data_IF_263877873950
#
_entry.id   IF_263877873950
#
_cell.length_a   1.000
_cell.length_b   1.000
_cell.length_c   1.000
_cell.angle_alpha   90.00
_cell.angle_beta   90.00
_cell.angle_gamma   90.00
#
_symmetry.space_group_name_H-M   'P 1'
#
loop_
_entity.id
_entity.type
_entity.pdbx_description
1 polymer ?
#
# COMPACT_ATOMS: atom_id res chain seq x y z
N UNK A 1 47.99 12.61 -54.04
CA UNK A 1 48.53 12.69 -52.85
C UNK A 1 47.01 11.78 -52.34
N UNK A 2 47.06 10.39 -51.29
CA UNK A 2 46.35 10.20 -50.69
C UNK A 2 46.66 8.84 -49.84
N UNK A 3 47.35 9.44 -48.39
CA UNK A 3 47.16 8.38 -47.54
C UNK A 3 46.47 7.68 -47.12
N UNK A 4 46.54 6.43 -47.32
CA UNK A 4 46.08 5.29 -47.12
C UNK A 4 47.04 4.99 -45.15
N UNK A 5 46.28 4.66 -43.74
CA UNK A 5 46.81 4.18 -43.30
C UNK A 5 45.75 4.53 -42.28
N UNK A 6 45.35 2.94 -41.88
CA UNK A 6 45.59 1.72 -41.62
C UNK A 6 46.10 1.65 -40.22
N UNK A 7 45.76 0.91 -39.01
CA UNK A 7 45.39 0.22 -37.69
C UNK A 7 44.45 1.32 -36.94
N UNK A 8 43.77 0.56 -35.70
CA UNK A 8 43.97 -0.93 -35.10
C UNK A 8 42.40 -1.08 -34.58
N UNK A 9 42.84 -2.65 -35.19
CA UNK A 9 41.43 -3.78 -34.13
C UNK A 9 40.87 -3.03 -33.03
N UNK A 10 40.10 -2.87 -32.52
CA UNK A 10 39.41 -2.90 -31.29
C UNK A 10 38.57 -4.19 -31.02
N UNK A 11 39.16 -4.91 -30.75
CA UNK A 11 38.88 -6.20 -30.69
C UNK A 11 37.44 -6.53 -29.50
N UNK A 12 36.33 -7.28 -29.96
CA UNK A 12 35.48 -8.05 -28.66
C UNK A 12 35.51 -7.26 -27.57
N UNK A 13 34.81 -7.31 -26.76
CA UNK A 13 34.27 -7.95 -25.57
C UNK A 13 32.81 -7.68 -25.87
N UNK A 14 32.36 -8.83 -26.27
CA UNK A 14 31.04 -9.49 -26.33
C UNK A 14 31.14 -10.15 -24.49
N UNK A 15 30.58 -9.22 -23.79
CA UNK A 15 30.24 -9.87 -22.02
C UNK A 15 28.81 -10.11 -22.07
N UNK A 16 28.45 -11.40 -23.36
CA UNK A 16 27.49 -11.96 -23.17
C UNK A 16 27.47 -12.98 -21.63
N UNK A 17 27.25 -12.58 -20.76
CA UNK A 17 27.10 -13.26 -19.37
C UNK A 17 25.88 -14.80 -19.78
N UNK A 18 26.54 -15.70 -20.24
CA UNK A 18 25.81 -16.87 -20.18
C UNK A 18 26.18 -16.81 -18.60
N UNK A 19 24.74 -16.29 -18.08
CA UNK A 19 23.91 -17.07 -16.41
C UNK A 19 23.20 -18.01 -16.82
N UNK A 20 23.67 -19.55 -17.01
CA UNK A 20 22.73 -20.64 -16.95
C UNK A 20 22.40 -20.69 -15.25
N UNK A 21 21.40 -20.07 -14.53
CA UNK A 21 20.67 -20.39 -13.75
C UNK A 21 19.01 -21.06 -14.54
N UNK A 22 19.49 -22.07 -14.79
CA UNK A 22 18.04 -23.33 -15.23
C UNK A 22 17.35 -22.95 -13.47
N UNK A 23 16.72 -21.72 -13.29
CA UNK A 23 15.56 -21.97 -12.51
C UNK A 23 14.35 -22.33 -12.97
N UNK A 24 14.24 -23.49 -12.30
CA UNK A 24 12.39 -24.08 -12.67
C UNK A 24 11.38 -22.67 -12.80
N UNK A 25 10.99 -22.43 -13.88
CA UNK A 25 9.75 -21.48 -13.47
C UNK A 25 8.70 -22.25 -13.09
N UNK A 26 8.65 -22.71 -12.08
CA UNK A 26 7.48 -22.48 -11.26
C UNK A 26 7.26 -21.00 -10.77
N UNK A 27 6.48 -20.24 -12.09
CA UNK A 27 6.23 -19.21 -11.49
C UNK A 27 5.36 -19.40 -10.10
N UNK A 28 6.42 -18.83 -9.14
CA UNK A 28 5.56 -18.30 -7.87
C UNK A 28 4.50 -17.10 -7.89
N UNK A 29 2.96 -17.40 -8.18
CA UNK A 29 1.78 -16.68 -8.27
C UNK A 29 2.03 -16.39 -6.71
N UNK A 30 1.84 -14.87 -6.43
CA UNK A 30 1.89 -14.64 -4.99
C UNK A 30 0.41 -14.86 -4.20
N UNK A 31 0.70 -15.56 -3.38
CA UNK A 31 -1.02 -15.21 -2.64
C UNK A 31 -1.56 -14.02 -2.50
N UNK A 32 -3.12 -14.08 -2.24
CA UNK A 32 -3.98 -12.91 -2.06
C UNK A 32 -2.77 -12.05 -0.72
N UNK A 33 -2.45 -13.05 0.31
CA UNK A 33 -2.02 -12.16 1.03
C UNK A 33 -0.54 -11.60 1.54
N UNK A 34 0.36 -11.95 0.27
CA UNK A 34 1.45 -11.73 0.06
C UNK A 34 1.32 -10.78 -1.30
N UNK A 35 0.59 -10.65 -1.61
CA UNK A 35 0.39 -9.07 -2.99
C UNK A 35 -0.10 -8.37 -2.05
N UNK A 36 -1.35 -8.40 -1.26
CA UNK A 36 -2.00 -7.40 -0.36
C UNK A 36 -0.75 -6.96 0.50
N UNK A 37 0.50 -7.67 0.89
CA UNK A 37 1.77 -7.18 2.42
C UNK A 37 2.55 -6.67 1.51
N UNK A 38 2.50 -6.84 0.08
CA UNK A 38 3.74 -5.80 -0.59
C UNK A 38 3.22 -4.20 -1.26
N UNK A 39 1.39 -4.68 -1.16
CA UNK A 39 0.80 -3.34 -1.97
C UNK A 39 0.89 -2.56 -0.74
N UNK A 40 0.40 -3.00 0.95
CA UNK A 40 0.25 -2.21 1.70
C UNK A 40 2.26 -1.75 2.35
N UNK A 41 2.68 -2.10 2.04
CA UNK A 41 4.22 -1.77 2.45
C UNK A 41 4.18 -0.44 1.77
N UNK A 42 4.16 -0.75 0.05
CA UNK A 42 4.44 0.48 -0.86
C UNK A 42 3.20 1.59 -0.37
N UNK A 43 2.28 1.44 -0.12
CA UNK A 43 1.09 1.94 -0.22
C UNK A 43 1.37 3.29 1.39
N UNK A 44 1.88 2.58 2.11
CA UNK A 44 2.51 3.48 3.77
C UNK A 44 3.69 4.01 3.11
N UNK A 45 4.38 3.81 2.11
CA UNK A 45 5.72 4.54 2.22
C UNK A 45 5.66 5.73 1.24
N UNK A 46 5.15 5.28 0.26
CA UNK A 46 5.13 6.17 -1.41
C UNK A 46 3.35 7.19 -1.27
N UNK A 47 4.11 8.28 -1.16
CA UNK A 47 2.81 9.21 -0.62
C UNK A 47 2.22 9.21 -2.33
N UNK A 48 2.75 9.31 -3.36
CA UNK A 48 1.97 9.68 -4.53
C UNK A 48 0.97 7.85 -4.85
N UNK A 49 2.06 7.27 -4.51
CA UNK A 49 1.10 5.78 -4.93
C UNK A 49 0.35 5.45 -3.56
N UNK A 50 0.30 6.51 -2.58
CA UNK A 50 -1.26 6.66 -1.67
C UNK A 50 -2.47 6.87 -1.89
N UNK A 51 -1.89 8.04 -2.68
CA UNK A 51 -3.47 8.97 -3.26
C UNK A 51 -3.60 8.27 -3.95
N UNK A 52 -3.40 7.71 -5.08
CA UNK A 52 -3.06 6.58 -6.46
C UNK A 52 -4.24 5.87 -6.37
N UNK A 53 -4.07 5.18 -4.86
CA UNK A 53 -4.92 4.00 -4.58
C UNK A 53 -6.20 4.34 -3.62
N UNK A 54 -6.07 5.78 -3.73
CA UNK A 54 -7.85 6.09 -3.03
C UNK A 54 -8.71 6.24 -3.94
N UNK A 55 -9.93 6.06 -4.00
CA UNK A 55 -10.94 6.61 -4.36
C UNK A 55 -11.42 7.83 -3.94
N UNK A 56 -11.17 8.87 -3.78
CA UNK A 56 -11.80 10.35 -3.58
C UNK A 56 -13.11 10.32 -4.42
N UNK A 57 -13.96 10.62 -3.30
CA UNK A 57 -14.05 11.15 -2.00
C UNK A 57 -14.26 9.47 -1.01
N UNK A 58 -13.65 9.51 -0.13
CA UNK A 58 -13.56 8.62 0.60
C UNK A 58 -14.57 7.88 1.99
N UNK A 59 -15.30 7.15 1.85
CA UNK A 59 -16.56 6.64 2.72
C UNK A 59 -15.32 6.25 4.00
N UNK A 60 -15.81 6.94 5.21
CA UNK A 60 -15.12 6.68 6.74
C UNK A 60 -15.93 7.45 7.53
N UNK A 61 -15.08 7.58 8.54
CA UNK A 61 -15.57 8.85 10.17
C UNK A 61 -13.97 9.29 10.19
N UNK A 62 -14.01 10.37 11.01
CA UNK A 62 -13.30 11.11 10.62
C UNK A 62 -12.65 10.58 12.33
N UNK A 63 -11.00 11.38 12.49
CA UNK A 63 -10.37 11.22 13.89
C UNK A 63 -11.42 11.73 14.90
N UNK A 64 -11.15 11.38 15.88
CA UNK A 64 -12.20 12.13 17.28
C UNK A 64 -13.99 12.36 17.33
N UNK A 65 -14.92 11.90 15.52
CA UNK A 65 -15.85 12.07 15.63
C UNK A 65 -16.94 12.43 16.12
N UNK A 66 -17.38 14.17 16.34
CA UNK A 66 -18.28 14.32 17.05
C UNK A 66 -19.21 14.37 16.15
N UNK A 67 -20.43 14.74 16.87
CA UNK A 67 -21.85 15.26 16.29
C UNK A 67 -21.70 15.67 14.92
N UNK A 68 -21.25 17.09 15.17
CA UNK A 68 -20.98 17.94 13.67
C UNK A 68 -20.18 17.54 12.74
N UNK A 69 -19.49 16.73 12.77
CA UNK A 69 -18.43 16.00 11.37
C UNK A 69 -18.98 15.21 10.38
N UNK A 70 -20.56 15.17 10.18
CA UNK A 70 -21.26 14.18 9.51
C UNK A 70 -21.85 15.38 8.41
N UNK A 71 -22.34 14.74 6.97
CA UNK A 71 -23.07 15.20 6.55
C UNK A 71 -24.51 15.39 7.09
N UNK A 72 -25.46 15.77 6.38
CA UNK A 72 -27.00 15.80 6.69
C UNK A 72 -27.47 14.47 6.52
N UNK A 73 -27.18 13.82 5.78
CA UNK A 73 -27.01 12.30 5.74
C UNK A 73 -26.73 11.65 6.44
N UNK A 74 -25.69 12.02 7.62
CA UNK A 74 -25.23 11.22 8.68
C UNK A 74 -23.82 10.41 8.18
N UNK A 75 -23.35 10.64 6.75
CA UNK A 75 -22.25 10.15 6.37
C UNK A 75 -20.63 11.35 6.26
N UNK A 76 -19.67 10.42 6.43
CA UNK A 76 -18.45 11.66 5.99
C UNK A 76 -17.92 11.08 4.84
N UNK A 77 -16.98 11.96 4.46
CA UNK A 77 -16.31 11.10 3.20
C UNK A 77 -14.78 12.13 3.56
N UNK A 78 -13.85 11.81 3.54
CA UNK A 78 -12.07 12.06 3.21
C UNK A 78 -12.44 12.65 2.13
N UNK A 79 -11.80 13.92 2.13
CA UNK A 79 -11.51 14.73 0.62
C UNK A 79 -10.36 14.99 0.59
N UNK A 80 -9.70 14.12 -0.62
CA UNK A 80 -8.22 14.30 -0.94
C UNK A 80 -7.28 15.53 -0.41
N UNK A 81 -7.93 16.71 -0.51
CA UNK A 81 -7.16 18.09 0.33
C UNK A 81 -6.68 17.77 1.84
N UNK A 82 -8.03 17.27 2.36
CA UNK A 82 -7.67 16.95 3.57
C UNK A 82 -7.14 15.70 3.83
N UNK A 83 -7.17 14.66 3.36
CA UNK A 83 -6.56 13.41 3.19
C UNK A 83 -4.62 13.31 4.26
N UNK A 84 -4.49 13.06 5.40
CA UNK A 84 -3.75 13.07 5.99
C UNK A 84 -2.59 11.51 5.55
N UNK A 85 -1.53 11.55 5.32
CA UNK A 85 -0.80 10.43 4.71
C UNK A 85 -0.25 9.92 5.66
N UNK A 86 -0.67 8.41 5.56
CA UNK A 86 -0.62 7.17 6.23
C UNK A 86 0.91 6.73 6.76
N UNK A 87 1.10 6.71 7.46
CA UNK A 87 2.46 5.83 7.37
C UNK A 87 2.62 4.40 8.36
N UNK A 88 3.77 3.76 7.91
CA UNK A 88 4.61 2.39 8.85
C UNK A 88 4.97 2.98 10.35
N UNK A 89 3.63 2.56 10.95
CA UNK A 89 3.81 2.54 12.49
C UNK A 89 4.66 1.33 13.36
N UNK A 90 5.87 2.15 13.90
CA UNK A 90 6.74 0.92 14.85
C UNK A 90 6.07 0.51 15.78
N UNK A 91 5.27 -0.77 16.37
CA UNK A 91 4.78 -1.30 16.74
C UNK A 91 5.27 -1.07 18.54
N UNK A 92 6.63 -1.22 18.76
CA UNK A 92 7.43 -1.08 19.92
C UNK A 92 7.72 0.29 20.38
N UNK A 93 7.47 1.35 19.80
CA UNK A 93 6.84 2.27 20.21
C UNK A 93 6.01 3.18 20.42
N UNK A 94 4.73 3.10 19.70
CA UNK A 94 3.40 3.44 19.91
C UNK A 94 2.68 2.70 20.41
N UNK A 95 2.97 1.42 20.74
CA UNK A 95 2.21 0.40 21.42
C UNK A 95 0.96 0.00 21.05
N UNK A 96 0.72 0.75 19.36
CA UNK A 96 -0.63 -0.16 17.90
C UNK A 96 -0.16 -1.59 17.63
N UNK A 97 -1.16 -2.62 17.65
CA UNK A 97 -0.85 -3.65 17.59
C UNK A 97 -1.61 -3.83 15.78
N UNK A 98 -0.83 -3.99 14.87
CA UNK A 98 -2.06 -4.09 13.33
C UNK A 98 -2.25 -5.42 13.12
N UNK A 99 -3.66 -5.40 13.11
CA UNK A 99 -4.61 -6.93 12.74
C UNK A 99 -5.43 -6.81 11.83
N UNK A 100 -5.27 -7.80 10.50
CA UNK A 100 -5.98 -8.40 9.72
C UNK A 100 -7.21 -9.31 9.69
N UNK A 101 -7.79 -8.84 9.19
CA UNK A 101 -9.25 -9.49 8.55
C UNK A 101 -9.30 -9.45 7.15
N UNK A 102 -9.40 -11.05 7.06
CA UNK A 102 -9.78 -10.90 5.37
C UNK A 102 -11.21 -11.78 5.52
N UNK A 103 -11.84 -10.88 4.82
CA UNK A 103 -13.29 -10.74 4.60
C UNK A 103 -13.42 -11.71 3.21
N UNK A 104 -12.79 -11.12 2.00
CA UNK A 104 -13.02 -12.03 1.08
C UNK A 104 -11.28 -12.19 0.47
N UNK A 105 -10.79 -13.47 -0.90
CA UNK A 105 -9.47 -13.09 -0.89
C UNK A 105 -8.79 -11.81 -2.03
N UNK A 106 -10.09 -11.05 -2.05
CA UNK A 106 -9.81 -9.63 -3.05
C UNK A 106 -10.66 -8.54 -1.82
N UNK A 107 -10.29 -8.87 -0.74
CA UNK A 107 -10.92 -7.86 0.37
C UNK A 107 -10.35 -7.78 1.86
N UNK A 108 -9.72 -7.23 2.78
CA UNK A 108 -9.05 -6.77 4.05
C UNK A 108 -9.40 -6.14 4.55
N UNK A 109 -9.40 -5.82 5.86
CA UNK A 109 -9.89 -5.23 6.71
C UNK A 109 -8.34 -5.05 7.76
N UNK A 110 -7.95 -4.05 7.50
CA UNK A 110 -6.63 -3.64 8.72
C UNK A 110 -7.04 -2.77 9.96
N UNK A 111 -7.22 -3.27 10.81
CA UNK A 111 -7.17 -2.45 11.93
C UNK A 111 -6.09 -2.13 12.98
N UNK A 112 -5.65 -1.35 13.39
CA UNK A 112 -4.81 -0.65 14.71
C UNK A 112 -5.24 -0.77 16.07
N UNK A 113 -5.02 -1.11 16.73
CA UNK A 113 -5.50 -0.81 18.63
C UNK A 113 -4.41 -0.87 19.27
N UNK A 114 -4.30 0.37 20.01
CA UNK A 114 -3.71 0.14 21.47
C UNK A 114 -4.61 -0.03 22.33
N UNK A 115 -4.76 -0.98 23.27
CA UNK A 115 -5.38 -1.41 24.46
C UNK A 115 -5.15 -0.69 25.37
N UNK A 116 -3.84 -0.06 25.40
CA UNK A 116 -3.15 0.44 26.64
C UNK A 116 -4.29 2.10 26.98
N UNK A 117 -4.45 2.29 26.09
CA UNK A 117 -4.79 3.82 25.69
C UNK A 117 -6.45 3.98 25.16
N UNK A 118 -6.91 2.66 24.62
CA UNK A 118 -8.53 2.42 24.25
C UNK A 118 -8.42 2.81 22.95
N UNK A 119 -7.52 3.44 22.05
CA UNK A 119 -7.62 4.03 20.69
C UNK A 119 -7.69 3.35 19.76
N UNK A 120 -7.70 3.46 18.63
CA UNK A 120 -7.46 2.64 16.88
C UNK A 120 -8.39 3.17 16.04
N UNK A 121 -8.30 2.39 14.84
CA UNK A 121 -8.34 3.02 13.34
C UNK A 121 -8.70 2.46 12.87
N UNK A 122 -9.13 2.23 11.79
CA UNK A 122 -9.20 0.64 10.38
C UNK A 122 -9.62 1.31 9.50
N UNK A 123 -8.46 0.53 8.16
CA UNK A 123 -8.52 0.61 6.55
C UNK A 123 -9.01 -0.06 6.58
N UNK A 124 -9.99 -0.15 5.22
CA UNK A 124 -10.38 -1.19 4.14
C UNK A 124 -9.99 -1.43 3.08
N UNK A 125 -9.29 -2.26 2.62
CA UNK A 125 -8.74 -2.34 1.31
C UNK A 125 -9.69 -3.97 0.35
N UNK A 126 -9.82 -3.62 -0.86
CA UNK A 126 -10.31 -3.96 -1.98
C UNK A 126 -9.52 -3.77 -3.02
N UNK A 127 -9.64 -5.82 -3.79
CA UNK A 127 -9.15 -5.22 -5.29
C UNK A 127 -9.83 -5.85 -6.18
N UNK A 128 -10.21 -5.41 -7.59
CA UNK A 128 -10.73 -5.28 -8.73
C UNK A 128 -10.16 -6.32 -9.67
N UNK A 129 -10.77 -7.65 -10.40
CA UNK A 129 -10.18 -8.61 -11.19
C UNK A 129 -9.79 -7.58 -12.16
N UNK A 130 -8.38 -7.92 -12.26
CA UNK A 130 -7.25 -7.39 -13.09
C UNK A 130 -6.60 -5.44 -12.65
N UNK A 131 -6.42 -5.39 -11.78
CA UNK A 131 -6.60 -4.33 -10.63
C UNK A 131 -5.64 -4.62 -9.63
N UNK A 132 -4.94 -3.37 -9.14
CA UNK A 132 -4.37 -3.22 -7.92
C UNK A 132 -5.60 -3.09 -6.67
N UNK A 133 -4.92 -3.27 -5.43
CA UNK A 133 -5.58 -3.42 -4.24
C UNK A 133 -6.00 -1.92 -3.90
N UNK A 134 -7.11 -1.03 -3.89
CA UNK A 134 -7.39 0.26 -3.15
C UNK A 134 -7.67 0.44 -1.95
N UNK A 135 -7.29 1.14 -0.99
CA UNK A 135 -8.10 1.94 0.27
C UNK A 135 -9.59 2.58 -0.30
N UNK A 136 -10.62 1.79 0.40
CA UNK A 136 -12.27 2.00 0.20
C UNK A 136 -13.02 2.23 1.04
N UNK A 137 -12.37 2.49 2.50
CA UNK A 137 -13.03 3.04 3.63
C UNK A 137 -11.92 3.31 4.71
N UNK A 138 -12.31 4.36 5.30
CA UNK A 138 -11.30 4.53 6.38
C UNK A 138 -11.82 5.37 7.63
N UNK A 139 -11.64 4.78 9.05
CA UNK A 139 -12.16 5.27 10.24
C UNK A 139 -10.97 5.24 10.57
N UNK A 140 -10.85 7.46 10.97
CA UNK A 140 -9.82 7.66 11.90
C UNK A 140 -9.67 7.39 12.92
N UNK A 141 -8.56 7.97 13.73
CA UNK A 141 -8.20 7.63 15.36
C UNK A 141 -8.97 7.80 16.10
N UNK A 142 -9.99 7.29 16.96
CA UNK A 142 -11.01 7.43 17.50
C UNK A 142 -10.75 6.27 19.10
N UNK A 143 -11.94 6.36 19.82
CA UNK A 143 -12.05 5.70 20.99
C UNK A 143 -12.78 3.90 20.42
N UNK A 144 -11.53 2.92 21.02
CA UNK A 144 -12.07 1.47 20.54
C UNK A 144 -12.86 1.09 22.41
N UNK A 145 -13.94 1.74 22.48
CA UNK A 145 -14.70 1.15 23.64
C UNK A 145 -15.64 0.31 23.18
N UNK A 146 -15.10 -0.69 24.37
CA UNK A 146 -16.05 -2.14 24.37
C UNK A 146 -17.07 -2.32 24.83
#
# INVERSE_FOLDING_TARGET
MKPYMLILFGAFFLLACQNDRSKNNHGDELTAEEEFLTFRKKFLRDSLFQVTHITFPLDGRPDKASAGDTLPNGQFMWQEDKWLMHKEIDPARSGFVVKYSWLTDNMVEETLINEQVGLGMMRRFAKRPGEDWELIYYIGLSSVRQ
#
